data_IF_039138264300
#
_entry.id   IF_039138264300
#
_cell.length_a   1.000
_cell.length_b   1.000
_cell.length_c   1.000
_cell.angle_alpha   90.00
_cell.angle_beta   90.00
_cell.angle_gamma   90.00
#
_symmetry.space_group_name_H-M   'P 1'
#
loop_
_entity.id
_entity.type
_entity.pdbx_description
1 polymer ?
#
# COMPACT_ATOMS: atom_id res chain seq x y z
N UNK A 1 -6.64 -49.07 29.56
CA UNK A 1 -5.61 -47.65 29.96
C UNK A 1 -4.60 -47.36 28.37
N UNK A 2 -4.91 -46.13 27.71
CA UNK A 2 -3.29 -45.62 26.49
C UNK A 2 -3.43 -46.02 25.37
N UNK A 3 -4.72 -46.14 24.70
CA UNK A 3 -4.40 -46.14 23.25
C UNK A 3 -4.82 -45.01 22.80
N UNK A 4 -6.37 -44.03 22.97
CA UNK A 4 -6.14 -43.06 23.11
C UNK A 4 -5.40 -41.55 23.33
N UNK A 5 -4.57 -42.16 24.10
CA UNK A 5 -3.52 -41.00 24.58
C UNK A 5 -2.39 -40.30 23.73
N UNK A 6 -2.05 -41.85 23.00
CA UNK A 6 -0.96 -41.84 21.74
C UNK A 6 -1.29 -40.66 21.01
N UNK A 7 -2.62 -41.25 19.86
CA UNK A 7 -2.82 -40.63 19.21
C UNK A 7 -3.46 -39.19 19.49
N UNK A 8 -3.82 -38.34 20.64
CA UNK A 8 -3.86 -37.26 20.93
C UNK A 8 -2.38 -36.57 21.00
N UNK A 9 -1.78 -37.09 21.40
CA UNK A 9 -0.17 -36.46 21.40
C UNK A 9 0.25 -36.17 20.45
N UNK A 10 -0.01 -37.61 19.23
CA UNK A 10 0.51 -37.28 17.75
C UNK A 10 -0.19 -35.95 17.35
N UNK A 11 -1.71 -35.93 17.26
CA UNK A 11 -2.24 -34.75 16.28
C UNK A 11 -1.69 -33.55 16.93
N UNK A 12 -1.21 -33.08 18.50
CA UNK A 12 -1.11 -32.07 18.84
C UNK A 12 0.68 -31.63 17.75
N UNK A 13 1.37 -32.78 17.89
CA UNK A 13 2.56 -32.70 17.30
C UNK A 13 2.26 -32.32 15.30
N UNK A 14 1.41 -33.09 15.28
CA UNK A 14 1.35 -33.04 13.54
C UNK A 14 0.43 -31.50 13.25
N UNK A 15 -0.63 -30.91 14.43
CA UNK A 15 -1.17 -29.66 14.11
C UNK A 15 -0.02 -28.75 14.34
N UNK A 16 0.88 -28.98 15.50
CA UNK A 16 1.72 -27.90 15.63
C UNK A 16 3.19 -27.60 14.26
N UNK A 17 3.55 -28.53 13.56
CA UNK A 17 4.13 -28.76 12.54
C UNK A 17 3.25 -27.92 10.92
N UNK A 18 2.16 -28.03 10.83
CA UNK A 18 1.35 -27.73 10.14
C UNK A 18 0.80 -25.97 10.38
N UNK A 19 0.92 -25.36 10.97
CA UNK A 19 0.89 -24.35 11.72
C UNK A 19 1.77 -23.08 11.54
N UNK A 20 3.00 -24.16 11.85
CA UNK A 20 4.67 -23.57 11.99
C UNK A 20 5.19 -23.36 10.36
N UNK A 21 4.28 -24.20 9.40
CA UNK A 21 4.62 -24.25 7.60
C UNK A 21 3.98 -23.40 7.34
N UNK A 22 2.66 -23.19 7.85
CA UNK A 22 1.69 -22.19 7.26
C UNK A 22 1.80 -21.30 7.37
N UNK A 23 2.80 -20.91 8.75
CA UNK A 23 3.28 -19.69 9.01
C UNK A 23 4.67 -18.97 8.53
N UNK A 24 5.97 -20.03 7.86
CA UNK A 24 6.82 -19.88 7.41
C UNK A 24 6.44 -19.47 6.23
N UNK A 25 5.51 -20.11 5.55
CA UNK A 25 4.34 -19.93 3.92
C UNK A 25 4.32 -18.05 3.82
N UNK A 26 3.06 -18.04 5.18
CA UNK A 26 2.77 -16.87 5.18
C UNK A 26 3.82 -15.62 5.38
N UNK A 27 5.16 -15.86 5.99
CA UNK A 27 6.35 -15.16 6.07
C UNK A 27 6.50 -14.89 4.76
N UNK A 28 7.14 -16.05 3.96
CA UNK A 28 8.26 -15.93 2.70
C UNK A 28 6.61 -15.24 1.82
N UNK A 29 5.50 -15.33 1.45
CA UNK A 29 4.36 -15.04 0.49
C UNK A 29 4.76 -13.24 0.74
N UNK A 30 4.53 -12.73 2.07
CA UNK A 30 5.04 -11.37 2.65
C UNK A 30 6.41 -10.88 2.20
N UNK A 31 6.97 -11.72 1.92
CA UNK A 31 8.63 -11.14 1.97
C UNK A 31 8.44 -10.90 0.32
N UNK A 32 8.21 -11.86 -0.44
CA UNK A 32 7.91 -12.16 -1.67
C UNK A 32 7.43 -10.73 -2.07
N UNK A 33 5.89 -10.25 -2.03
CA UNK A 33 5.33 -9.27 -2.05
C UNK A 33 6.24 -8.17 -2.00
N UNK A 34 6.79 -7.69 -0.36
CA UNK A 34 7.27 -6.68 -0.27
C UNK A 34 8.82 -6.13 -1.16
N UNK A 35 9.07 -7.33 -1.57
CA UNK A 35 10.16 -6.80 -2.79
C UNK A 35 9.67 -6.91 -3.93
N UNK A 36 8.79 -7.26 -4.56
CA UNK A 36 7.88 -6.62 -5.98
C UNK A 36 7.90 -5.31 -5.36
N UNK A 37 6.95 -4.82 -4.54
CA UNK A 37 6.35 -3.66 -4.68
C UNK A 37 7.53 -2.73 -4.50
N UNK A 38 8.79 -3.05 -3.72
CA UNK A 38 10.52 -2.22 -4.12
C UNK A 38 11.07 -1.86 -5.49
N UNK A 39 10.85 -3.10 -6.12
CA UNK A 39 11.39 -3.37 -7.55
C UNK A 39 10.25 -2.15 -7.70
N UNK A 40 8.95 -2.57 -7.93
CA UNK A 40 8.14 -1.68 -9.16
C UNK A 40 8.39 -0.10 -8.47
N UNK A 41 8.06 -0.17 -7.24
CA UNK A 41 8.67 1.33 -7.22
C UNK A 41 9.76 2.28 -7.53
N UNK A 42 11.25 0.94 -7.93
CA UNK A 42 11.84 1.60 -8.47
C UNK A 42 12.18 1.64 -9.78
N UNK A 43 11.00 0.90 -10.53
CA UNK A 43 10.67 0.67 -12.06
C UNK A 43 10.09 2.22 -12.15
N UNK A 44 8.61 2.24 -11.79
CA UNK A 44 8.20 3.49 -11.62
C UNK A 44 9.42 4.71 -11.29
N UNK A 45 10.30 4.99 -10.65
CA UNK A 45 11.11 6.28 -10.21
C UNK A 45 11.84 6.09 -11.63
N UNK A 46 12.42 4.90 -11.84
CA UNK A 46 13.26 5.33 -13.44
C UNK A 46 12.63 5.28 -14.35
N UNK A 47 11.16 4.63 -14.77
CA UNK A 47 10.29 4.70 -15.86
C UNK A 47 9.04 5.48 -15.59
N UNK A 48 8.91 6.91 -15.87
CA UNK A 48 7.77 7.51 -15.45
C UNK A 48 6.27 7.42 -15.94
N UNK A 49 6.74 6.73 -17.74
CA UNK A 49 5.43 7.03 -18.21
C UNK A 49 4.39 6.34 -17.79
N UNK A 50 4.67 5.35 -16.84
CA UNK A 50 3.14 4.96 -16.52
C UNK A 50 2.49 6.08 -15.68
N UNK A 51 2.68 6.42 -15.08
CA UNK A 51 2.49 7.86 -14.14
C UNK A 51 1.90 9.10 -15.10
N UNK A 52 2.53 8.71 -16.17
CA UNK A 52 1.68 9.65 -17.55
C UNK A 52 0.73 9.18 -17.93
N UNK A 53 0.46 7.95 -18.24
CA UNK A 53 -0.54 7.91 -18.50
C UNK A 53 -2.10 7.53 -17.43
N UNK A 54 -1.60 7.77 -16.14
CA UNK A 54 -2.28 8.05 -15.02
C UNK A 54 -3.05 9.20 -14.85
N UNK A 55 -2.07 10.12 -15.28
CA UNK A 55 -1.97 11.38 -15.21
C UNK A 55 -3.19 11.68 -16.16
N UNK A 56 -3.20 11.22 -17.53
CA UNK A 56 -3.58 11.52 -18.83
C UNK A 56 -5.25 11.37 -18.20
N UNK A 57 -5.51 9.61 -17.28
CA UNK A 57 -6.55 9.14 -17.14
C UNK A 57 -7.30 10.15 -16.44
N UNK A 58 -6.67 10.56 -15.03
CA UNK A 58 -7.25 11.36 -14.08
C UNK A 58 -7.27 12.42 -14.68
N UNK A 59 -6.89 13.37 -15.40
CA UNK A 59 -7.54 14.64 -16.10
C UNK A 59 -8.73 13.74 -17.05
N UNK A 60 -8.73 13.11 -17.88
CA UNK A 60 -10.15 12.85 -18.99
C UNK A 60 -10.74 12.72 -18.07
N UNK A 61 -11.14 11.91 -16.66
CA UNK A 61 -12.43 11.65 -15.83
C UNK A 61 -12.52 12.94 -14.91
N UNK A 62 -11.79 13.46 -14.41
CA UNK A 62 -11.88 14.59 -13.55
C UNK A 62 -11.58 15.96 -13.90
N UNK A 63 -10.92 16.70 -14.83
CA UNK A 63 -10.64 17.55 -15.67
C UNK A 63 -9.81 18.66 -14.38
N UNK A 64 -9.44 18.30 -13.85
CA UNK A 64 -8.91 18.71 -12.40
C UNK A 64 -7.84 19.91 -12.73
N UNK A 65 -7.00 19.67 -13.91
CA UNK A 65 -6.26 20.68 -14.54
C UNK A 65 -6.81 21.99 -14.93
N UNK A 66 -7.74 22.09 -15.90
CA UNK A 66 -8.99 22.97 -16.04
C UNK A 66 -9.70 23.59 -14.65
N UNK A 67 -10.28 22.61 -14.00
CA UNK A 67 -10.94 23.41 -12.74
C UNK A 67 -10.01 24.29 -11.66
N UNK A 68 -9.43 23.98 -11.27
CA UNK A 68 -8.11 24.38 -10.47
C UNK A 68 -7.56 25.97 -11.41
N UNK A 69 -7.14 25.53 -12.99
CA UNK A 69 -6.71 26.59 -13.35
C UNK A 69 -8.07 27.66 -13.43
N UNK A 70 -8.75 27.44 -13.33
CA UNK A 70 -10.14 28.62 -13.68
C UNK A 70 -10.39 28.98 -11.93
N UNK A 71 -10.21 28.51 -11.10
CA UNK A 71 -9.97 29.20 -10.11
C UNK A 71 -8.70 29.90 -9.67
N UNK A 72 -7.66 29.82 -9.92
CA UNK A 72 -6.44 30.53 -10.10
C UNK A 72 -6.40 31.64 -10.82
N UNK A 73 -7.34 31.35 -12.08
CA UNK A 73 -8.10 32.62 -12.67
C UNK A 73 -8.81 33.91 -12.32
N UNK A 74 -9.65 32.96 -11.87
CA UNK A 74 -10.84 34.37 -10.84
C UNK A 74 -9.87 34.63 -9.70
N UNK A 75 -9.40 33.76 -9.06
CA UNK A 75 -8.55 34.78 -7.54
C UNK A 75 -7.37 35.96 -8.27
N UNK A 76 -7.01 35.62 -9.25
CA UNK A 76 -5.86 36.46 -9.80
C UNK A 76 -6.82 37.53 -10.29
N UNK A 77 -7.46 37.73 -11.13
CA UNK A 77 -8.16 38.72 -11.66
C UNK A 77 -9.41 39.62 -11.38
N UNK A 78 -8.60 39.33 -9.88
CA UNK A 78 -9.60 40.64 -9.25
C UNK A 78 -9.06 42.17 -8.83
N UNK A 79 -7.84 42.38 -10.15
CA UNK A 79 -7.11 43.42 -10.24
C UNK A 79 -8.60 44.00 -10.99
N UNK A 80 -8.66 45.44 -10.93
CA UNK A 80 -9.24 46.14 -11.72
C UNK A 80 -8.56 46.39 -13.11
N UNK A 81 -9.08 46.37 -14.12
CA UNK A 81 -8.46 46.06 -15.45
C UNK A 81 -9.56 46.74 -16.57
N UNK A 82 -9.59 48.08 -16.13
CA UNK A 82 -10.34 48.67 -17.36
C UNK A 82 -9.89 48.68 -18.80
N UNK A 83 -10.89 48.09 -19.34
CA UNK A 83 -10.91 48.38 -21.02
C UNK A 83 -11.18 46.67 -21.75
N UNK A 84 -12.08 46.93 -23.07
CA UNK A 84 -12.56 47.56 -23.81
C UNK A 84 -13.30 46.32 -24.62
N UNK A 85 -14.48 46.53 -24.79
CA UNK A 85 -15.10 45.90 -25.81
C UNK A 85 -14.33 44.85 -27.38
N UNK A 86 -14.44 43.72 -27.37
CA UNK A 86 -14.44 42.69 -28.65
C UNK A 86 -15.05 41.37 -27.98
N UNK A 87 -16.62 41.02 -28.71
CA UNK A 87 -16.47 39.58 -29.00
C UNK A 87 -16.21 39.08 -29.95
N UNK A 88 -15.23 38.40 -30.06
CA UNK A 88 -15.09 37.23 -31.32
C UNK A 88 -14.60 35.93 -30.92
N UNK A 89 -16.16 35.02 -31.43
CA UNK A 89 -16.38 34.25 -31.82
C UNK A 89 -16.21 32.47 -31.32
N UNK A 90 -16.97 32.10 -31.02
CA UNK A 90 -17.35 30.73 -31.07
C UNK A 90 -16.24 29.56 -31.89
N UNK A 91 -15.46 29.15 -31.58
CA UNK A 91 -14.98 27.87 -32.48
C UNK A 91 -14.96 26.46 -31.77
N UNK A 92 -16.23 25.61 -31.93
CA UNK A 92 -16.09 24.27 -31.93
C UNK A 92 -15.02 23.45 -32.72
N UNK A 93 -13.72 23.32 -31.82
CA UNK A 93 -12.75 22.39 -32.77
C UNK A 93 -12.25 21.40 -31.42
N UNK A 94 -12.98 20.02 -31.65
CA UNK A 94 -12.51 18.55 -31.45
C UNK A 94 -11.01 18.43 -31.86
N UNK A 95 -9.84 18.64 -31.27
CA UNK A 95 -8.65 17.99 -31.41
C UNK A 95 -7.76 18.41 -30.09
N UNK A 96 -7.28 17.02 -29.43
CA UNK A 96 -5.69 17.30 -28.83
C UNK A 96 -4.47 18.80 -28.53
N UNK A 97 -4.28 18.52 -27.09
CA UNK A 97 -3.09 18.83 -27.09
C UNK A 97 -2.42 20.14 -27.45
N UNK A 98 -2.88 21.52 -26.74
CA UNK A 98 -1.83 22.07 -26.73
C UNK A 98 -1.16 21.79 -25.26
N UNK A 99 -0.14 21.81 -25.35
CA UNK A 99 0.91 21.29 -24.12
C UNK A 99 0.62 22.86 -24.18
N UNK A 100 0.43 23.56 -23.02
CA UNK A 100 0.41 24.41 -22.29
C UNK A 100 1.93 24.49 -21.91
N UNK A 101 3.06 25.30 -22.38
CA UNK A 101 4.73 25.08 -21.81
C UNK A 101 5.19 25.22 -20.73
N UNK A 102 3.84 25.81 -19.92
CA UNK A 102 4.39 26.42 -18.24
C UNK A 102 3.15 25.82 -17.45
N UNK A 103 1.73 24.54 -17.99
CA UNK A 103 0.94 24.73 -16.93
C UNK A 103 1.55 23.30 -16.03
N UNK A 104 1.77 23.49 -15.37
CA UNK A 104 1.85 22.78 -14.08
C UNK A 104 0.95 21.63 -13.84
N UNK A 105 0.94 20.29 -14.69
CA UNK A 105 0.09 19.27 -14.07
C UNK A 105 -0.32 18.91 -13.07
N UNK A 106 -1.71 19.62 -12.33
CA UNK A 106 -1.57 19.18 -10.73
C UNK A 106 -1.98 17.64 -10.79
N UNK A 107 -2.34 16.93 -12.16
CA UNK A 107 -2.83 15.33 -11.98
C UNK A 107 -2.00 14.55 -12.42
N UNK A 108 -0.71 15.05 -12.44
CA UNK A 108 0.95 14.43 -12.56
C UNK A 108 1.59 14.12 -11.40
N UNK A 109 1.52 15.20 -10.48
CA UNK A 109 1.29 14.93 -8.75
C UNK A 109 0.53 14.04 -8.39
N UNK A 110 -1.07 14.54 -8.36
CA UNK A 110 -1.82 13.37 -7.98
C UNK A 110 -1.75 11.92 -8.46
N UNK A 111 -1.26 11.73 -9.58
CA UNK A 111 -1.07 10.74 -10.31
C UNK A 111 0.03 9.90 -9.17
N UNK A 112 1.25 10.32 -9.29
CA UNK A 112 1.75 9.56 -7.80
C UNK A 112 1.53 9.74 -6.34
N UNK A 113 1.04 10.73 -6.00
CA UNK A 113 0.25 10.44 -4.33
C UNK A 113 -0.31 9.25 -4.21
N UNK A 114 -1.72 8.89 -5.66
CA UNK A 114 -2.49 7.69 -5.90
C UNK A 114 -1.40 6.24 -5.55
N UNK A 115 -0.37 6.16 -6.67
CA UNK A 115 0.51 5.40 -7.23
C UNK A 115 1.00 4.92 -5.51
N UNK A 116 1.87 5.65 -4.71
CA UNK A 116 2.48 5.64 -3.69
C UNK A 116 1.62 5.61 -2.62
N UNK A 117 0.57 5.61 -2.20
CA UNK A 117 -0.73 5.07 -1.46
C UNK A 117 -1.15 3.71 -2.24
N UNK A 118 -1.71 3.24 -3.12
CA UNK A 118 -1.55 1.97 -3.39
C UNK A 118 -0.55 1.11 -2.85
N UNK A 119 0.77 1.49 -3.42
CA UNK A 119 2.22 0.84 -3.16
C UNK A 119 2.65 0.64 -1.31
N UNK A 120 1.91 1.67 -0.38
CA UNK A 120 1.80 1.71 1.15
C UNK A 120 0.49 0.97 1.57
N UNK A 121 -0.44 0.81 0.47
CA UNK A 121 -1.62 0.09 1.31
C UNK A 121 -1.05 -1.71 0.90
N UNK A 122 -0.29 -2.05 0.01
CA UNK A 122 -0.18 -3.34 -0.21
C UNK A 122 0.81 -3.90 0.65
N UNK A 123 2.20 -2.81 0.95
CA UNK A 123 3.13 -3.27 1.87
C UNK A 123 3.03 -3.18 2.97
N UNK A 124 1.63 -2.30 3.72
CA UNK A 124 1.31 -2.46 5.25
C UNK A 124 0.28 -4.11 5.35
N UNK A 125 -0.42 -4.39 3.79
CA UNK A 125 -0.91 -5.50 4.02
C UNK A 125 -0.17 -6.89 3.86
N UNK A 126 0.80 -6.63 3.39
CA UNK A 126 1.89 -7.61 3.48
C UNK A 126 2.86 -7.69 4.62
N UNK A 127 2.87 -6.36 5.07
CA UNK A 127 3.68 -6.59 6.54
C UNK A 127 2.84 -7.03 7.90
N UNK A 128 1.27 -6.78 7.65
CA UNK A 128 0.54 -7.28 8.60
C UNK A 128 0.54 -8.67 8.06
N UNK A 129 0.75 -9.68 7.02
CA UNK A 129 0.97 -10.69 7.06
C UNK A 129 1.68 -11.59 7.34
N UNK A 130 2.87 -10.99 7.21
CA UNK A 130 4.62 -11.62 7.91
C UNK A 130 4.17 -11.44 9.19
N UNK A 131 3.90 -10.44 10.37
CA UNK A 131 3.47 -10.29 11.40
C UNK A 131 3.06 -11.58 12.19
N UNK A 132 1.55 -11.69 11.52
CA UNK A 132 0.95 -12.92 11.75
C UNK A 132 1.26 -14.17 11.58
N UNK A 133 1.87 -14.52 10.35
CA UNK A 133 2.51 -15.23 10.06
C UNK A 133 4.25 -16.06 11.16
N UNK A 134 4.63 -15.22 11.45
CA UNK A 134 5.85 -15.07 12.05
C UNK A 134 5.28 -15.61 14.17
N UNK A 135 4.20 -14.53 14.24
CA UNK A 135 3.65 -15.27 15.31
C UNK A 135 3.12 -16.36 15.95
N UNK A 136 2.53 -17.39 14.26
CA UNK A 136 2.41 -18.28 14.53
C UNK A 136 3.66 -19.51 14.53
N UNK A 137 4.74 -18.87 13.92
CA UNK A 137 5.82 -19.86 14.27
C UNK A 137 6.42 -19.86 15.56
N UNK A 138 5.79 -18.75 16.68
CA UNK A 138 6.67 -18.54 17.65
C UNK A 138 5.85 -18.98 18.98
N UNK A 139 4.58 -19.54 18.41
CA UNK A 139 3.24 -19.11 19.81
C UNK A 139 4.08 -20.32 20.55
N UNK A 140 4.25 -21.90 20.06
CA UNK A 140 4.41 -22.65 20.75
C UNK A 140 5.96 -22.69 21.37
N UNK A 141 6.78 -21.74 21.46
CA UNK A 141 8.20 -21.26 21.85
C UNK A 141 7.93 -20.00 23.27
N UNK A 142 6.80 -19.70 23.19
CA UNK A 142 6.81 -18.53 24.24
C UNK A 142 6.23 -19.36 25.06
N UNK A 143 5.05 -19.93 24.79
CA UNK A 143 4.15 -21.14 25.66
C UNK A 143 5.40 -22.01 26.89
N UNK A 144 6.11 -22.44 25.99
CA UNK A 144 7.00 -23.48 26.39
C UNK A 144 8.32 -22.68 27.40
N UNK A 145 8.67 -21.64 27.41
CA UNK A 145 9.33 -20.51 28.45
C UNK A 145 8.43 -20.59 29.51
N UNK A 146 7.37 -20.18 29.67
CA UNK A 146 6.32 -19.58 30.61
C UNK A 146 6.29 -20.87 31.26
N UNK A 147 5.66 -22.29 30.39
CA UNK A 147 5.66 -23.29 31.27
C UNK A 147 6.50 -23.27 32.18
N UNK A 148 8.05 -23.28 31.52
CA UNK A 148 9.18 -23.71 32.57
C UNK A 148 9.40 -22.99 33.72
N UNK A 149 8.99 -21.60 33.08
CA UNK A 149 9.17 -20.47 34.67
C UNK A 149 8.44 -20.65 35.69
N UNK A 150 6.88 -21.25 35.59
CA UNK A 150 6.00 -21.64 36.56
C UNK A 150 6.68 -22.81 37.07
N UNK A 151 7.02 -23.74 36.34
CA UNK A 151 7.67 -25.01 36.80
C UNK A 151 8.78 -24.70 38.15
N UNK A 152 9.82 -23.79 37.41
CA UNK A 152 10.90 -23.49 38.42
C UNK A 152 10.65 -22.74 39.35
N UNK A 153 9.40 -22.15 39.74
CA UNK A 153 8.99 -21.19 40.91
C UNK A 153 8.64 -22.17 41.76
N UNK A 154 7.21 -22.78 41.57
CA UNK A 154 6.69 -24.03 42.09
C UNK A 154 7.76 -24.63 42.76
N UNK A 155 8.75 -25.60 42.04
CA UNK A 155 9.97 -26.05 42.67
C UNK A 155 10.71 -25.35 43.73
N UNK A 156 10.61 -23.96 43.29
CA UNK A 156 11.69 -23.43 44.69
C UNK A 156 10.79 -22.92 45.98
N UNK A 157 9.82 -22.96 45.88
CA UNK A 157 8.49 -22.68 46.70
C UNK A 157 8.50 -23.66 47.95
N UNK A 158 8.35 -24.87 47.55
CA UNK A 158 8.25 -26.95 47.77
C UNK A 158 9.68 -27.44 48.44
N UNK A 159 10.76 -26.46 48.85
CA UNK A 159 12.37 -26.63 49.43
C UNK A 159 12.44 -26.12 50.33
#
# INVERSE_FOLDING_TARGET
MSDTGKTAETGRIVMSIIVRFAGLILLFAGLWIAFQVLTEALKLYNNPERIERFAVAIERGSNIDKTLVSIQNTVIDDSPVLNDGSPVASSAKTASEKKSSNDIRISYFLAWIIVLLLLLMIARISLSAMKIGGELVLYDVQIKQFARMILKDVNRQNK
#
